data_IF_791246511416
#
_entry.id   IF_791246511416
#
_cell.length_a   1.000
_cell.length_b   1.000
_cell.length_c   1.000
_cell.angle_alpha   90.00
_cell.angle_beta   90.00
_cell.angle_gamma   90.00
#
_symmetry.space_group_name_H-M   'P 1'
#
loop_
_entity.id
_entity.type
_entity.pdbx_description
1 polymer ?
#
# COMPACT_ATOMS: atom_id res chain seq x y z
N UNK A 1 -23.75 -51.22 -11.98
CA UNK A 1 -23.10 -50.27 -12.59
C UNK A 1 -21.82 -51.29 -13.00
N UNK A 2 -21.25 -50.46 -14.14
CA UNK A 2 -20.01 -50.78 -14.47
C UNK A 2 -19.19 -49.57 -14.97
N UNK A 3 -18.30 -49.50 -14.66
CA UNK A 3 -17.03 -48.43 -14.44
C UNK A 3 -16.01 -48.45 -15.60
N UNK A 4 -16.04 -47.85 -16.28
CA UNK A 4 -14.76 -48.00 -17.66
C UNK A 4 -14.13 -46.24 -17.86
N UNK A 5 -12.85 -46.86 -18.94
CA UNK A 5 -12.21 -45.43 -19.82
C UNK A 5 -12.62 -45.79 -20.86
N UNK A 6 -12.05 -44.50 -21.70
CA UNK A 6 -12.34 -44.50 -22.78
C UNK A 6 -11.21 -45.36 -24.01
N UNK A 7 -11.37 -46.13 -24.89
CA UNK A 7 -10.08 -46.88 -25.83
C UNK A 7 -9.43 -45.85 -25.93
N UNK A 8 -9.76 -44.70 -26.45
CA UNK A 8 -8.67 -43.27 -26.63
C UNK A 8 -8.11 -42.80 -25.30
N UNK A 9 -6.52 -43.03 -25.35
CA UNK A 9 -5.61 -42.28 -24.18
C UNK A 9 -5.82 -41.21 -23.87
N UNK A 10 -5.89 -40.27 -24.96
CA UNK A 10 -6.02 -39.04 -24.66
C UNK A 10 -7.26 -38.20 -24.08
N UNK A 11 -8.69 -39.69 -23.88
CA UNK A 11 -9.30 -39.23 -23.18
C UNK A 11 -9.31 -39.28 -21.58
N UNK A 12 -9.54 -38.46 -20.70
CA UNK A 12 -9.01 -38.90 -19.51
C UNK A 12 -10.44 -39.14 -18.49
N UNK A 13 -11.28 -39.09 -19.28
CA UNK A 13 -12.83 -38.93 -18.74
C UNK A 13 -12.82 -40.76 -18.26
N UNK A 14 -13.55 -41.08 -17.01
CA UNK A 14 -14.06 -41.66 -16.51
C UNK A 14 -15.82 -42.04 -16.56
N UNK A 15 -16.21 -43.15 -17.58
CA UNK A 15 -17.72 -43.47 -18.07
C UNK A 15 -18.58 -44.56 -16.82
N UNK A 16 -19.43 -44.10 -16.47
CA UNK A 16 -20.27 -45.16 -15.62
C UNK A 16 -21.49 -45.65 -16.28
N UNK A 17 -21.59 -46.84 -16.75
CA UNK A 17 -22.79 -47.54 -16.83
C UNK A 17 -23.81 -47.84 -15.96
N UNK A 18 -24.95 -47.48 -15.84
CA UNK A 18 -26.02 -47.30 -15.02
C UNK A 18 -27.24 -47.90 -15.57
N UNK A 19 -27.69 -48.64 -14.42
CA UNK A 19 -29.00 -49.45 -14.52
C UNK A 19 -30.41 -48.63 -13.86
N UNK A 20 -31.26 -48.25 -14.76
CA UNK A 20 -32.24 -47.30 -13.74
C UNK A 20 -33.43 -48.42 -14.17
N UNK A 21 -34.43 -48.45 -12.98
CA UNK A 21 -35.55 -49.30 -13.09
C UNK A 21 -36.77 -48.61 -13.89
N UNK A 22 -37.36 -49.59 -14.57
CA UNK A 22 -38.00 -49.30 -15.55
C UNK A 22 -39.67 -48.50 -15.09
N UNK A 23 -39.88 -48.49 -13.66
CA UNK A 23 -40.89 -47.89 -12.91
C UNK A 23 -40.58 -46.31 -13.32
N UNK A 24 -39.19 -45.90 -13.44
CA UNK A 24 -38.81 -44.74 -13.20
C UNK A 24 -38.14 -43.54 -14.74
N UNK A 25 -38.31 -44.76 -16.01
CA UNK A 25 -38.06 -44.29 -16.76
C UNK A 25 -38.85 -43.14 -17.82
N UNK A 26 -39.94 -42.26 -17.05
CA UNK A 26 -40.66 -41.26 -17.54
C UNK A 26 -40.14 -40.20 -16.79
N UNK A 27 -39.16 -40.69 -15.62
CA UNK A 27 -38.63 -38.78 -14.86
C UNK A 27 -37.36 -38.76 -15.04
N UNK A 28 -36.77 -39.74 -16.30
CA UNK A 28 -35.16 -39.67 -16.47
C UNK A 28 -34.85 -39.40 -18.02
N UNK A 29 -34.43 -38.07 -18.60
CA UNK A 29 -35.10 -37.71 -19.68
C UNK A 29 -33.99 -37.11 -20.64
N UNK A 30 -33.76 -36.26 -21.72
CA UNK A 30 -32.19 -36.24 -22.03
C UNK A 30 -31.74 -34.86 -21.07
N UNK A 31 -32.76 -34.10 -20.07
CA UNK A 31 -31.99 -32.95 -19.58
C UNK A 31 -31.62 -33.38 -18.36
N UNK A 32 -31.87 -35.09 -17.67
CA UNK A 32 -31.39 -35.36 -16.60
C UNK A 32 -29.54 -35.27 -16.56
N UNK A 33 -29.08 -34.26 -15.87
CA UNK A 33 -27.74 -34.32 -14.94
C UNK A 33 -27.37 -35.42 -14.29
N UNK A 34 -26.68 -36.43 -14.25
CA UNK A 34 -25.92 -37.04 -13.21
C UNK A 34 -24.78 -36.48 -12.48
N UNK A 35 -25.08 -36.12 -11.21
CA UNK A 35 -23.84 -36.07 -10.43
C UNK A 35 -22.86 -36.99 -9.28
N UNK A 36 -22.09 -37.37 -8.91
CA UNK A 36 -21.66 -38.05 -7.65
C UNK A 36 -21.69 -37.11 -6.54
N UNK A 37 -22.61 -37.40 -5.67
CA UNK A 37 -22.57 -36.66 -4.34
C UNK A 37 -22.08 -37.64 -3.03
N UNK A 38 -21.84 -37.32 -2.34
CA UNK A 38 -21.37 -38.26 -0.87
C UNK A 38 -22.91 -38.28 0.01
N UNK A 39 -22.64 -39.30 0.95
CA UNK A 39 -23.96 -38.99 2.27
C UNK A 39 -22.78 -38.52 2.90
N UNK A 40 -23.02 -36.91 3.24
CA UNK A 40 -22.35 -36.18 4.27
C UNK A 40 -21.27 -35.70 3.93
N UNK A 41 -19.95 -35.79 4.86
CA UNK A 41 -18.98 -35.22 4.90
C UNK A 41 -17.73 -36.04 4.58
N UNK A 42 -18.14 -37.64 4.92
CA UNK A 42 -17.43 -38.81 4.79
C UNK A 42 -17.77 -39.97 4.51
N UNK A 43 -19.28 -39.89 4.02
CA UNK A 43 -19.90 -41.12 3.97
C UNK A 43 -19.51 -41.69 2.46
N UNK A 44 -20.71 -43.08 1.82
CA UNK A 44 -20.26 -43.13 1.20
C UNK A 44 -20.97 -42.60 -0.49
N UNK A 45 -19.90 -42.48 -1.70
CA UNK A 45 -20.26 -41.90 -2.59
C UNK A 45 -21.60 -42.23 -3.35
N UNK A 46 -22.49 -42.24 -3.90
CA UNK A 46 -23.22 -42.28 -4.30
C UNK A 46 -24.31 -41.62 -6.38
N UNK A 47 -24.31 -42.17 -6.79
CA UNK A 47 -24.52 -41.17 -8.24
C UNK A 47 -26.11 -40.67 -7.99
N UNK A 48 -26.17 -39.68 -8.25
CA UNK A 48 -27.20 -38.61 -8.01
C UNK A 48 -27.82 -38.54 -9.88
N UNK A 49 -29.24 -38.85 -9.85
CA UNK A 49 -29.65 -38.06 -10.93
C UNK A 49 -30.66 -37.36 -11.00
N UNK A 50 -30.70 -35.93 -11.84
CA UNK A 50 -31.81 -34.66 -11.53
C UNK A 50 -32.68 -35.65 -12.31
N UNK A 51 -34.40 -34.97 -11.82
CA UNK A 51 -35.62 -35.54 -12.38
C UNK A 51 -35.54 -34.45 -13.46
N UNK A 52 -35.69 -35.25 -14.69
CA UNK A 52 -35.74 -34.30 -15.98
C UNK A 52 -37.42 -33.86 -15.90
N UNK A 53 -37.20 -32.91 -17.08
CA UNK A 53 -38.64 -32.55 -16.94
C UNK A 53 -39.39 -32.75 -18.17
N UNK A 54 -41.22 -33.00 -18.03
CA UNK A 54 -41.82 -33.60 -18.99
C UNK A 54 -41.90 -32.69 -20.49
N UNK A 55 -41.48 -31.67 -20.52
CA UNK A 55 -41.38 -31.29 -22.32
C UNK A 55 -39.92 -32.00 -22.59
N UNK A 56 -39.08 -32.14 -21.87
CA UNK A 56 -37.86 -32.93 -22.42
C UNK A 56 -37.83 -34.53 -22.71
N UNK A 57 -36.74 -34.70 -24.05
CA UNK A 57 -37.31 -35.84 -24.80
C UNK A 57 -37.09 -37.25 -24.14
N UNK A 58 -37.89 -38.29 -24.32
CA UNK A 58 -37.84 -39.41 -23.92
C UNK A 58 -35.91 -40.06 -24.31
N UNK A 59 -35.46 -40.45 -22.62
CA UNK A 59 -34.15 -41.38 -23.19
C UNK A 59 -33.92 -42.71 -23.73
N UNK A 60 -33.25 -43.04 -24.84
CA UNK A 60 -33.13 -43.76 -25.29
C UNK A 60 -31.83 -44.70 -24.62
N UNK A 61 -31.92 -46.04 -24.86
CA UNK A 61 -31.12 -46.89 -23.79
C UNK A 61 -29.74 -46.72 -24.55
N UNK A 62 -28.65 -46.79 -23.95
CA UNK A 62 -27.08 -46.96 -24.08
C UNK A 62 -26.49 -45.16 -24.14
N UNK A 63 -28.15 -44.30 -24.39
CA UNK A 63 -27.60 -42.43 -24.57
C UNK A 63 -27.29 -41.87 -22.85
N UNK A 64 -26.07 -41.19 -23.40
CA UNK A 64 -24.72 -40.83 -22.39
C UNK A 64 -25.61 -39.12 -22.26
N UNK A 65 -25.79 -39.09 -20.79
CA UNK A 65 -26.06 -37.88 -19.59
C UNK A 65 -24.96 -36.86 -19.40
N UNK A 66 -25.63 -35.80 -19.44
CA UNK A 66 -24.77 -34.87 -18.87
C UNK A 66 -24.24 -35.09 -17.39
N UNK A 67 -23.23 -35.10 -16.78
CA UNK A 67 -22.44 -34.97 -15.53
C UNK A 67 -22.04 -33.73 -15.14
N UNK A 68 -21.86 -33.47 -13.95
CA UNK A 68 -21.65 -32.32 -12.99
C UNK A 68 -20.27 -32.95 -12.41
N UNK A 69 -19.47 -31.90 -11.98
CA UNK A 69 -18.45 -32.28 -11.32
C UNK A 69 -19.30 -31.92 -9.84
N UNK A 70 -18.46 -33.00 -8.63
CA UNK A 70 -19.02 -33.03 -7.53
C UNK A 70 -18.23 -31.68 -7.07
N UNK A 71 -18.62 -30.92 -5.60
CA UNK A 71 -18.51 -30.02 -5.10
C UNK A 71 -16.83 -30.73 -4.09
N UNK A 72 -16.29 -30.03 -4.25
CA UNK A 72 -14.68 -30.74 -3.37
C UNK A 72 -14.64 -29.85 -1.93
N UNK A 73 -15.10 -30.22 -0.93
CA UNK A 73 -15.31 -29.88 0.64
C UNK A 73 -13.75 -29.81 0.69
N UNK A 74 -12.65 -30.78 0.07
CA UNK A 74 -11.55 -30.56 0.99
C UNK A 74 -10.59 -29.10 0.41
N UNK A 75 -10.30 -29.20 -1.23
CA UNK A 75 -10.46 -27.87 -1.80
C UNK A 75 -10.98 -26.40 -0.81
N UNK A 76 -12.39 -26.67 -0.52
CA UNK A 76 -12.79 -25.60 0.08
C UNK A 76 -11.87 -25.13 1.72
N UNK A 77 -11.75 -26.80 1.81
CA UNK A 77 -10.75 -26.11 3.41
C UNK A 77 -9.57 -25.88 3.11
N UNK A 78 -9.43 -26.38 2.39
CA UNK A 78 -7.70 -25.60 2.18
C UNK A 78 -7.27 -24.44 1.55
N UNK A 79 -8.47 -23.71 0.93
CA UNK A 79 -8.30 -22.19 0.43
C UNK A 79 -8.98 -21.35 1.65
N UNK A 80 -9.66 -22.19 2.95
CA UNK A 80 -10.13 -21.41 3.94
C UNK A 80 -8.61 -21.16 5.13
N UNK A 81 -7.88 -22.86 5.22
CA UNK A 81 -7.13 -22.78 5.93
C UNK A 81 -5.77 -21.62 5.19
N UNK A 82 -5.40 -21.92 3.89
CA UNK A 82 -4.57 -20.58 3.56
C UNK A 82 -4.77 -18.71 3.55
N UNK A 83 -6.15 -18.77 3.75
CA UNK A 83 -6.94 -17.47 4.14
C UNK A 83 -6.49 -17.30 5.94
N UNK A 84 -6.85 -18.25 6.64
CA UNK A 84 -6.17 -17.89 8.24
C UNK A 84 -5.22 -17.63 8.15
N UNK A 85 -3.97 -18.73 7.45
CA UNK A 85 -2.23 -18.60 7.86
C UNK A 85 -2.14 -17.18 6.96
N UNK A 86 -2.66 -16.75 5.80
CA UNK A 86 -2.36 -15.13 5.11
C UNK A 86 -3.03 -14.12 6.45
N UNK A 87 -3.88 -14.41 7.10
CA UNK A 87 -4.04 -13.15 8.07
C UNK A 87 -3.43 -13.29 9.18
N UNK A 88 -2.85 -14.23 9.71
CA UNK A 88 -1.77 -14.24 10.75
C UNK A 88 -0.64 -13.28 10.54
N UNK A 89 0.10 -14.03 9.05
CA UNK A 89 0.68 -13.17 8.67
C UNK A 89 0.79 -11.74 8.48
N UNK A 90 -0.42 -11.09 8.43
CA UNK A 90 -0.61 -9.76 8.14
C UNK A 90 -0.82 -9.06 9.74
N UNK A 91 -1.13 -9.68 10.36
CA UNK A 91 -0.67 -8.99 11.59
C UNK A 91 0.10 -9.30 12.32
N UNK A 92 1.20 -10.14 12.12
CA UNK A 92 2.48 -10.19 12.66
C UNK A 92 3.22 -8.83 11.77
N UNK A 93 3.23 -8.89 10.28
CA UNK A 93 3.28 -7.51 9.91
C UNK A 93 3.12 -6.09 10.51
N UNK A 94 1.80 -6.10 10.21
CA UNK A 94 0.86 -4.70 11.20
C UNK A 94 2.12 -4.45 12.60
N UNK A 95 2.44 -5.73 13.30
CA UNK A 95 2.96 -5.47 14.96
C UNK A 95 4.30 -5.09 14.60
N UNK A 96 5.14 -5.79 14.04
CA UNK A 96 6.10 -5.18 13.27
C UNK A 96 6.54 -3.94 12.72
N UNK A 97 5.77 -3.10 11.89
CA UNK A 97 5.50 -1.88 11.72
C UNK A 97 5.37 -1.01 12.79
N UNK A 98 4.19 -1.53 13.80
CA UNK A 98 3.65 -0.41 14.96
C UNK A 98 4.79 -0.22 15.82
N UNK A 99 5.59 -1.30 15.78
CA UNK A 99 6.68 -1.34 16.99
C UNK A 99 7.69 -1.26 16.57
N UNK A 100 8.23 -0.91 15.30
CA UNK A 100 9.34 0.17 14.53
C UNK A 100 9.02 1.70 14.77
N UNK A 101 7.69 1.62 14.33
CA UNK A 101 7.64 3.13 14.46
C UNK A 101 7.75 3.55 15.77
N UNK A 102 6.83 3.05 16.86
CA UNK A 102 6.86 3.62 18.35
C UNK A 102 8.73 3.67 18.91
N UNK A 103 9.64 2.46 18.62
CA UNK A 103 10.50 2.50 18.92
C UNK A 103 11.79 3.25 18.49
N UNK A 104 11.64 3.21 17.19
CA UNK A 104 12.61 3.47 16.35
C UNK A 104 12.86 4.97 15.65
N UNK A 105 11.05 5.12 14.89
CA UNK A 105 10.85 6.60 14.72
C UNK A 105 10.65 7.37 16.08
N UNK A 106 10.61 7.29 16.44
CA UNK A 106 10.24 8.12 17.83
C UNK A 106 11.48 8.91 18.42
N UNK A 107 12.36 8.31 18.25
CA UNK A 107 13.76 8.47 19.04
C UNK A 107 14.37 9.03 17.88
N UNK A 108 14.26 8.33 16.66
CA UNK A 108 15.10 9.25 15.60
C UNK A 108 14.40 11.08 15.14
N UNK A 109 12.73 11.01 15.51
CA UNK A 109 11.88 12.41 15.82
C UNK A 109 12.47 13.43 16.87
N UNK A 110 12.57 12.30 18.06
CA UNK A 110 13.12 13.13 19.44
C UNK A 110 14.65 13.60 19.26
N UNK A 111 15.16 13.18 18.72
CA UNK A 111 16.54 13.44 18.48
C UNK A 111 17.27 14.44 17.21
N UNK A 112 15.66 14.25 15.80
CA UNK A 112 15.63 15.18 15.35
C UNK A 112 15.03 16.59 15.48
N UNK A 113 14.05 16.27 16.37
CA UNK A 113 13.70 17.62 17.15
C UNK A 113 14.35 18.12 18.11
N UNK A 114 15.39 17.63 18.86
CA UNK A 114 16.49 18.19 19.96
C UNK A 114 17.83 19.16 18.70
N UNK A 115 18.25 18.40 17.55
CA UNK A 115 18.76 18.48 16.99
C UNK A 115 18.51 19.91 16.07
N UNK A 116 17.42 20.07 15.61
CA UNK A 116 16.67 21.36 15.15
C UNK A 116 16.20 22.28 16.19
N UNK A 117 15.96 22.23 17.69
CA UNK A 117 16.09 23.26 18.22
C UNK A 117 17.51 23.79 18.86
N UNK A 118 18.41 22.87 19.30
CA UNK A 118 19.91 23.17 19.46
C UNK A 118 20.55 24.33 17.83
N UNK A 119 20.11 24.12 16.59
CA UNK A 119 20.35 24.36 15.91
C UNK A 119 19.73 26.36 15.76
N UNK A 120 18.16 25.77 16.24
CA UNK A 120 17.27 26.83 16.12
C UNK A 120 18.21 28.22 17.50
N UNK A 121 18.47 27.28 18.43
CA UNK A 121 19.46 27.74 18.92
C UNK A 121 20.33 28.91 19.05
N UNK A 122 21.40 28.74 18.61
CA UNK A 122 22.23 28.74 17.82
C UNK A 122 22.06 29.88 17.13
N UNK A 123 21.03 29.73 16.08
CA UNK A 123 20.89 31.22 14.99
C UNK A 123 20.05 32.11 15.76
N UNK A 124 19.54 31.92 16.67
CA UNK A 124 18.75 32.56 17.68
C UNK A 124 19.44 33.71 18.74
N UNK A 125 20.03 33.05 19.70
CA UNK A 125 21.66 33.65 20.58
C UNK A 125 22.73 33.59 20.05
N UNK A 126 23.01 32.76 19.18
CA UNK A 126 24.53 32.87 18.81
C UNK A 126 25.68 33.82 18.19
N UNK A 127 26.65 33.75 18.03
CA UNK A 127 27.11 34.82 17.32
C UNK A 127 27.67 34.48 15.78
N UNK A 128 27.30 33.40 15.34
CA UNK A 128 27.61 33.27 13.72
C UNK A 128 27.11 33.92 13.00
N UNK A 129 27.05 34.01 11.53
CA UNK A 129 26.89 34.51 10.26
C UNK A 129 25.40 34.29 10.06
N UNK A 130 24.88 33.38 10.50
CA UNK A 130 23.28 32.97 10.22
C UNK A 130 22.71 33.90 11.23
N UNK A 131 23.24 33.74 12.37
CA UNK A 131 22.74 35.04 13.80
C UNK A 131 22.47 36.54 13.05
N UNK A 132 23.71 36.73 12.67
CA UNK A 132 24.16 38.38 12.09
C UNK A 132 23.14 38.83 10.92
N UNK A 133 23.14 37.80 10.40
CA UNK A 133 22.11 37.99 9.20
C UNK A 133 20.57 38.23 9.11
N UNK A 134 19.87 37.26 10.50
CA UNK A 134 18.68 37.13 10.78
C UNK A 134 18.25 38.72 11.24
N UNK A 135 19.47 38.74 12.27
CA UNK A 135 18.98 39.30 13.55
C UNK A 135 19.48 40.72 13.35
N UNK A 136 20.42 40.84 12.94
CA UNK A 136 21.54 42.53 12.84
C UNK A 136 21.34 42.67 11.30
N UNK A 137 19.97 43.61 11.03
CA UNK A 137 20.08 44.53 9.86
C UNK A 137 21.72 44.60 9.44
N UNK A 138 22.20 45.97 10.20
CA UNK A 138 23.75 46.57 9.93
C UNK A 138 25.08 45.44 9.46
N UNK A 139 24.68 43.70 10.28
CA UNK A 139 25.52 42.91 9.34
C UNK A 139 25.01 42.57 8.36
N UNK A 140 23.87 42.44 8.25
CA UNK A 140 22.63 42.12 6.72
C UNK A 140 23.69 42.87 6.03
N UNK A 141 23.02 44.22 5.84
CA UNK A 141 23.80 45.54 4.91
C UNK A 141 25.17 44.97 4.43
N UNK A 142 25.73 45.02 5.83
CA UNK A 142 27.44 44.74 5.38
C UNK A 142 27.80 43.68 4.48
N UNK A 143 27.20 42.37 4.16
CA UNK A 143 27.11 41.37 4.18
C UNK A 143 26.95 41.72 1.71
N UNK A 144 25.41 41.97 2.08
CA UNK A 144 25.02 42.76 0.65
C UNK A 144 26.00 43.43 -0.07
N UNK A 145 26.25 44.71 0.66
CA UNK A 145 27.07 45.60 0.41
C UNK A 145 28.60 44.95 -0.31
N UNK A 146 29.27 43.88 0.65
CA UNK A 146 30.57 43.40 0.19
C UNK A 146 30.07 42.78 -1.11
N UNK A 147 29.40 41.57 -0.94
CA UNK A 147 29.08 40.93 -2.22
C UNK A 147 28.57 41.89 -3.65
N UNK A 148 28.05 43.06 -3.26
CA UNK A 148 27.67 43.17 -4.39
C UNK A 148 28.88 44.48 -4.80
N UNK A 149 30.08 45.15 -3.54
CA UNK A 149 31.09 45.54 -4.22
C UNK A 149 32.17 44.18 -4.94
N UNK A 150 32.26 42.97 -4.67
CA UNK A 150 33.03 42.23 -5.05
C UNK A 150 32.66 41.82 -6.45
N UNK A 151 31.11 41.71 -7.06
CA UNK A 151 30.86 41.98 -8.24
C UNK A 151 31.34 42.81 -9.00
N UNK A 152 30.93 44.04 -8.88
CA UNK A 152 31.08 45.10 -9.16
C UNK A 152 32.57 45.50 -9.42
N UNK A 153 33.72 44.71 -8.60
CA UNK A 153 34.98 44.97 -8.81
C UNK A 153 35.62 43.58 -9.86
N UNK A 154 34.87 42.75 -9.82
CA UNK A 154 35.48 41.71 -10.99
C UNK A 154 34.85 41.79 -12.44
N UNK A 155 32.85 42.73 -12.69
CA UNK A 155 32.90 43.40 -13.64
C UNK A 155 33.95 43.92 -14.07
N UNK A 156 34.29 44.77 -13.07
CA UNK A 156 35.16 46.32 -13.75
C UNK A 156 36.55 45.66 -14.33
N UNK A 157 37.02 44.23 -13.47
CA UNK A 157 38.28 43.88 -14.02
C UNK A 157 38.22 42.96 -15.23
N UNK A 158 37.02 42.68 -15.40
CA UNK A 158 36.53 41.59 -16.81
C UNK A 158 36.65 42.64 -17.69
N UNK A 159 35.95 44.06 -17.54
CA UNK A 159 35.84 44.80 -18.68
C UNK A 159 37.12 45.92 -19.01
N UNK A 160 38.08 46.12 -17.85
CA UNK A 160 39.39 46.03 -18.01
C UNK A 160 39.57 45.38 -18.98
N UNK A 161 39.86 44.28 -18.83
CA UNK A 161 40.64 42.81 -19.92
C UNK A 161 39.62 42.87 -20.91
N UNK A 162 39.02 43.12 -21.13
CA UNK A 162 37.98 42.77 -22.62
C UNK A 162 38.41 44.46 -23.22
N UNK A 163 38.29 44.80 -22.59
CA UNK A 163 38.65 46.59 -23.45
C UNK A 163 40.16 47.47 -23.57
N UNK A 164 40.78 46.77 -22.23
CA UNK A 164 42.06 47.69 -22.49
C UNK A 164 42.98 47.01 -23.49
N UNK A 165 44.11 48.05 -23.84
CA UNK A 165 45.75 48.40 -24.60
C UNK A 165 46.87 47.92 -23.83
N UNK A 166 46.68 46.71 -23.68
CA UNK A 166 48.06 46.40 -23.02
C UNK A 166 48.38 45.18 -22.90
N UNK A 167 49.51 44.70 -22.24
CA UNK A 167 50.04 43.17 -22.30
C UNK A 167 49.81 42.25 -21.54
N UNK A 168 48.50 42.74 -20.83
CA UNK A 168 47.64 41.81 -20.04
C UNK A 168 46.37 41.08 -21.20
N UNK A 169 45.80 42.18 -21.49
CA UNK A 169 44.81 42.12 -23.07
C UNK A 169 45.33 41.46 -23.96
N UNK A 170 46.51 41.16 -24.46
CA UNK A 170 47.47 40.24 -25.32
C UNK A 170 47.51 39.02 -24.92
N UNK A 171 47.98 38.65 -23.83
CA UNK A 171 48.52 37.60 -23.19
C UNK A 171 47.06 36.45 -22.88
N UNK A 172 45.98 37.36 -22.46
CA UNK A 172 44.39 36.96 -22.18
C UNK A 172 43.82 35.83 -23.09
N UNK A 173 44.56 36.79 -24.56
CA UNK A 173 43.63 36.30 -26.07
C UNK A 173 44.53 34.83 -26.10
N UNK A 174 45.68 34.26 -25.74
CA UNK A 174 46.35 33.03 -25.85
C UNK A 174 45.24 32.05 -24.93
N UNK A 175 45.24 30.77 -25.49
CA UNK A 175 44.49 29.60 -25.43
C UNK A 175 43.85 29.51 -23.76
N UNK A 176 45.13 29.81 -22.52
CA UNK A 176 45.40 29.38 -21.22
C UNK A 176 44.19 31.28 -20.94
N UNK A 177 44.15 32.31 -21.33
CA UNK A 177 43.78 33.00 -20.71
C UNK A 177 42.27 33.43 -21.14
N UNK A 178 41.82 32.65 -22.32
CA UNK A 178 40.29 32.77 -22.86
C UNK A 178 39.33 31.60 -21.78
N UNK A 179 40.49 30.96 -21.35
CA UNK A 179 39.55 30.25 -19.83
C UNK A 179 39.68 31.02 -18.96
N UNK A 180 40.68 31.47 -18.46
CA UNK A 180 40.66 32.41 -17.06
C UNK A 180 39.14 33.16 -17.54
N UNK A 181 39.04 34.53 -18.21
CA UNK A 181 38.59 35.04 -18.04
C UNK A 181 36.59 34.26 -18.85
N UNK A 182 36.84 33.61 -18.92
CA UNK A 182 35.43 32.45 -19.06
C UNK A 182 35.33 32.13 -17.38
N UNK A 183 36.26 31.68 -16.45
CA UNK A 183 35.83 31.62 -15.62
C UNK A 183 35.68 32.58 -14.65
N UNK A 184 36.41 33.82 -14.85
CA UNK A 184 35.81 34.75 -13.51
C UNK A 184 34.75 35.37 -14.66
N UNK A 185 34.38 35.19 -15.60
CA UNK A 185 32.84 35.90 -16.22
C UNK A 185 32.05 34.75 -15.29
N UNK A 186 31.86 33.47 -15.06
CA UNK A 186 31.48 32.96 -14.23
C UNK A 186 31.29 32.68 -12.95
N UNK A 187 32.82 33.27 -12.40
CA UNK A 187 32.51 33.85 -11.08
C UNK A 187 31.83 34.66 -10.67
N UNK A 188 31.69 36.40 -11.34
CA UNK A 188 31.19 36.89 -10.99
C UNK A 188 29.50 37.25 -11.09
N UNK A 189 29.04 36.04 -12.43
CA UNK A 189 27.76 35.52 -11.96
C UNK A 189 26.93 34.84 -11.40
N UNK A 190 27.85 34.22 -11.22
CA UNK A 190 27.32 33.46 -9.83
C UNK A 190 28.03 34.05 -8.45
N UNK A 191 28.47 34.64 -8.31
CA UNK A 191 28.36 36.02 -6.64
C UNK A 191 26.74 36.84 -7.11
N UNK A 192 26.92 37.39 -8.71
CA UNK A 192 25.73 38.30 -8.80
C UNK A 192 24.18 37.32 -8.26
N UNK A 193 24.13 35.96 -8.99
CA UNK A 193 22.94 35.28 -8.73
C UNK A 193 22.92 35.13 -6.94
N UNK A 194 24.48 34.59 -6.42
CA UNK A 194 24.40 34.23 -5.22
C UNK A 194 23.52 35.28 -3.75
N UNK A 195 23.80 36.45 -4.36
CA UNK A 195 23.61 37.80 -3.61
C UNK A 195 22.16 38.02 -3.67
N UNK A 196 21.47 37.85 -4.93
CA UNK A 196 20.02 38.13 -5.46
C UNK A 196 19.41 36.51 -4.37
N UNK A 197 19.67 35.47 -4.42
CA UNK A 197 19.22 34.33 -3.65
C UNK A 197 18.97 34.60 -2.22
N UNK A 198 20.24 35.04 -1.50
CA UNK A 198 20.08 35.14 -0.49
C UNK A 198 19.47 36.39 -0.25
N UNK A 199 18.81 37.56 -1.09
CA UNK A 199 18.03 38.23 -0.94
C UNK A 199 16.66 38.03 -0.87
N UNK A 200 16.36 37.32 -1.87
CA UNK A 200 15.34 36.24 -1.72
C UNK A 200 14.54 35.53 -0.85
N UNK A 201 15.87 34.61 0.04
CA UNK A 201 15.81 33.72 1.30
C UNK A 201 15.62 34.32 2.57
N UNK A 202 16.52 35.61 2.37
CA UNK A 202 16.14 36.60 3.64
C UNK A 202 14.88 37.26 3.50
N UNK A 203 14.14 37.88 2.39
CA UNK A 203 13.12 38.06 2.48
C UNK A 203 12.23 37.35 2.74
N UNK A 204 12.22 35.54 2.15
CA UNK A 204 11.22 34.66 2.84
C UNK A 204 11.11 34.30 4.35
N UNK A 205 12.49 34.32 4.30
CA UNK A 205 12.48 34.22 6.46
C UNK A 205 11.91 35.30 7.16
N UNK A 206 11.99 36.62 6.42
CA UNK A 206 11.67 37.64 7.09
C UNK A 206 10.37 38.07 7.06
N UNK A 207 9.59 37.93 5.78
CA UNK A 207 7.71 38.46 5.90
C UNK A 207 7.58 37.25 5.09
N UNK A 208 7.75 36.19 5.33
CA UNK A 208 7.13 34.96 5.19
C UNK A 208 6.00 34.50 5.97
N UNK A 209 4.50 33.66 5.69
CA UNK A 209 4.07 33.05 6.66
C UNK A 209 4.09 31.81 6.58
N UNK A 210 5.67 30.90 6.33
CA UNK A 210 6.43 29.86 6.09
C UNK A 210 7.15 28.92 7.94
N UNK A 211 7.24 27.73 7.70
CA UNK A 211 7.30 27.12 8.73
C UNK A 211 9.15 27.72 9.25
N UNK A 212 9.69 28.00 8.30
CA UNK A 212 10.92 28.59 8.52
C UNK A 212 10.94 30.10 8.83
N UNK A 213 10.11 30.79 8.37
CA UNK A 213 9.78 32.38 9.30
C UNK A 213 8.91 32.43 10.46
N UNK A 214 8.66 31.18 11.09
CA UNK A 214 7.68 30.45 12.22
C UNK A 214 8.82 29.75 13.30
N UNK A 215 9.72 29.24 12.86
CA UNK A 215 11.78 28.86 13.26
C UNK A 215 12.32 30.45 13.83
N UNK A 216 12.10 30.85 12.71
CA UNK A 216 12.99 32.17 13.17
C UNK A 216 12.39 32.99 14.27
N UNK A 217 11.29 33.74 13.40
CA UNK A 217 10.51 34.67 14.02
C UNK A 217 9.30 34.40 15.21
N UNK A 218 9.01 33.05 15.11
CA UNK A 218 7.97 32.75 15.88
C UNK A 218 8.27 32.45 17.38
N UNK A 219 7.51 32.63 18.54
CA UNK A 219 7.90 32.82 19.54
C UNK A 219 8.42 31.11 19.92
N UNK A 220 9.31 30.66 20.30
CA UNK A 220 10.11 29.42 20.56
C UNK A 220 8.92 28.65 21.17
N UNK A 221 7.45 28.99 21.94
CA UNK A 221 6.66 28.40 22.79
C UNK A 221 5.47 28.03 21.66
N UNK A 222 5.10 28.56 20.59
CA UNK A 222 4.28 28.48 19.55
C UNK A 222 5.01 27.38 18.77
N UNK A 223 6.50 27.50 18.21
CA UNK A 223 7.30 26.56 17.80
C UNK A 223 6.85 25.38 18.14
N UNK A 224 7.56 25.13 19.42
CA UNK A 224 7.54 23.50 20.62
C UNK A 224 6.08 23.14 20.28
N UNK A 225 5.23 23.87 21.04
CA UNK A 225 4.02 23.85 21.14
C UNK A 225 3.74 22.76 19.25
N UNK A 226 3.69 23.33 18.48
CA UNK A 226 3.22 22.79 17.08
C UNK A 226 3.89 21.73 16.90
N UNK A 227 5.24 21.48 17.25
CA UNK A 227 6.40 20.21 17.06
C UNK A 227 5.76 18.98 17.82
N UNK A 228 5.52 19.24 19.26
CA UNK A 228 4.95 18.57 20.00
C UNK A 228 3.06 17.96 19.82
N UNK A 229 2.68 18.98 19.54
CA UNK A 229 1.37 18.28 18.69
C UNK A 229 1.22 17.45 17.05
N UNK A 230 2.53 17.47 16.82
CA UNK A 230 2.79 16.72 14.91
C UNK A 230 3.28 15.49 16.01
N UNK A 231 3.96 15.48 17.25
CA UNK A 231 4.69 14.20 17.95
C UNK A 231 3.32 13.19 18.33
N UNK A 232 2.47 14.23 19.27
CA UNK A 232 1.72 13.43 19.82
C UNK A 232 0.44 12.94 19.05
N UNK A 233 0.20 13.56 17.68
CA UNK A 233 -0.77 12.86 16.81
C UNK A 233 -0.14 11.73 16.25
N UNK A 234 0.97 11.22 15.82
CA UNK A 234 1.54 10.48 15.44
C UNK A 234 1.77 9.49 16.01
N UNK A 235 2.00 9.98 17.76
CA UNK A 235 2.08 8.63 18.83
C UNK A 235 0.59 8.06 18.82
N UNK A 236 -0.25 9.10 18.73
CA UNK A 236 -1.52 8.72 18.97
C UNK A 236 -2.33 7.46 17.74
N UNK A 237 -1.81 7.58 16.31
CA UNK A 237 -2.15 7.56 15.37
C UNK A 237 -1.38 5.76 15.66
N UNK A 238 -0.34 5.59 15.97
CA UNK A 238 0.54 4.65 16.34
C UNK A 238 0.05 3.80 17.28
N UNK A 239 -0.39 3.98 18.42
CA UNK A 239 -1.16 3.65 19.44
C UNK A 239 -2.12 2.69 18.47
N UNK A 240 -3.66 3.42 17.83
CA UNK A 240 -4.21 3.45 17.07
C UNK A 240 -4.26 2.02 16.20
N UNK A 241 -3.10 2.18 15.70
CA UNK A 241 -2.98 1.07 14.48
C UNK A 241 -2.15 -0.25 15.54
N UNK A 242 -1.64 0.15 16.74
CA UNK A 242 -1.49 -0.68 17.37
C UNK A 242 -2.66 -1.65 17.71
N UNK A 243 -3.76 -1.21 18.43
CA UNK A 243 -4.91 -1.84 19.42
C UNK A 243 -5.32 -2.41 18.46
N UNK A 244 -5.13 -1.80 17.03
CA UNK A 244 -6.70 -1.93 15.82
C UNK A 244 -5.96 -3.58 15.26
N UNK A 245 -4.49 -3.53 15.34
CA UNK A 245 -3.90 -4.63 15.04
C UNK A 245 -3.55 -6.18 16.26
N UNK A 246 -4.04 -5.39 17.46
CA UNK A 246 -4.13 -6.39 19.06
C UNK A 246 -5.59 -7.14 18.64
N UNK A 247 -6.51 -6.23 18.32
CA UNK A 247 -8.03 -6.90 17.92
C UNK A 247 -7.86 -7.63 17.47
N UNK A 248 -7.32 -7.38 15.65
CA UNK A 248 -7.04 -8.39 14.65
C UNK A 248 -7.27 -9.58 14.93
N UNK A 249 -5.73 -9.71 15.83
CA UNK A 249 -4.76 -10.78 16.48
C UNK A 249 -5.60 -11.53 17.33
N UNK A 250 -6.10 -10.90 18.73
CA UNK A 250 -6.61 -11.68 19.35
C UNK A 250 -7.99 -11.94 19.19
N UNK A 251 -8.71 -12.23 17.81
CA UNK A 251 -9.97 -12.14 17.40
C UNK A 251 -11.14 -11.36 18.00
N UNK A 252 -10.67 -9.61 18.61
CA UNK A 252 -11.78 -8.92 19.11
C UNK A 252 -12.59 -8.30 17.51
N UNK A 253 -14.02 -8.09 18.29
CA UNK A 253 -14.38 -7.91 16.70
C UNK A 253 -14.86 -8.55 15.76
N UNK A 254 -15.81 -7.99 14.78
CA UNK A 254 -16.44 -9.20 13.48
C UNK A 254 -15.15 -9.62 12.79
N UNK A 255 -14.29 -8.85 12.51
CA UNK A 255 -13.21 -8.97 11.27
C UNK A 255 -12.16 -9.78 12.60
N UNK A 256 -11.84 -9.76 13.46
CA UNK A 256 -10.78 -10.44 14.25
C UNK A 256 -11.44 -11.95 14.72
N UNK A 257 -12.69 -11.61 15.07
CA UNK A 257 -13.59 -13.40 15.36
C UNK A 257 -13.35 -14.01 14.15
N UNK A 258 -13.79 -13.62 13.26
CA UNK A 258 -13.74 -14.63 11.56
C UNK A 258 -12.61 -14.93 11.30
N UNK A 259 -11.42 -14.45 11.78
CA UNK A 259 -10.08 -15.18 11.20
C UNK A 259 -9.64 -15.71 12.48
N UNK A 260 -9.78 -15.59 13.56
CA UNK A 260 -9.33 -16.36 15.01
C UNK A 260 -10.11 -17.60 15.51
N UNK A 261 -11.70 -17.62 15.30
CA UNK A 261 -12.54 -18.18 15.71
C UNK A 261 -12.92 -19.52 14.01
N UNK A 262 -12.25 -20.83 14.68
CA UNK A 262 -12.23 -21.52 13.64
C UNK A 262 -13.87 -22.37 13.77
N UNK A 263 -14.70 -22.45 15.04
CA UNK A 263 -15.97 -22.91 14.99
C UNK A 263 -16.81 -21.83 14.23
N UNK A 264 -16.47 -20.45 13.95
CA UNK A 264 -17.78 -19.54 13.27
C UNK A 264 -17.06 -20.23 11.67
N UNK A 265 -16.36 -20.53 11.14
CA UNK A 265 -16.13 -21.56 9.78
C UNK A 265 -17.31 -22.86 10.11
N UNK A 266 -16.92 -23.43 10.93
CA UNK A 266 -17.86 -24.88 10.84
C UNK A 266 -18.77 -24.44 11.21
N UNK A 267 -19.67 -23.30 12.18
CA UNK A 267 -21.18 -23.04 12.09
C UNK A 267 -21.62 -22.34 10.30
N UNK A 268 -20.83 -21.39 9.80
CA UNK A 268 -21.08 -21.44 8.63
C UNK A 268 -21.45 -22.67 7.19
N UNK A 269 -20.01 -23.69 8.09
CA UNK A 269 -20.42 -25.17 6.92
C UNK A 269 -21.01 -25.60 7.39
N UNK A 270 -21.87 -25.87 8.56
CA UNK A 270 -23.42 -26.73 8.90
C UNK A 270 -24.75 -25.66 8.81
N UNK A 271 -24.76 -24.54 8.97
CA UNK A 271 -25.46 -23.65 8.26
C UNK A 271 -26.05 -24.01 6.75
N UNK A 272 -24.79 -23.93 5.79
CA UNK A 272 -24.84 -23.82 4.73
C UNK A 272 -26.03 -26.19 4.74
N UNK A 273 -24.79 -26.64 5.30
CA UNK A 273 -25.25 -28.32 5.01
C UNK A 273 -26.66 -28.36 5.37
N UNK A 274 -27.14 -27.54 6.64
CA UNK A 274 -28.74 -27.72 7.23
C UNK A 274 -29.97 -26.70 5.88
N UNK A 275 -29.14 -25.39 5.24
CA UNK A 275 -29.90 -25.22 4.19
C UNK A 275 -29.85 -26.10 2.96
N UNK A 276 -28.85 -26.79 2.35
CA UNK A 276 -29.58 -27.16 1.65
C UNK A 276 -30.44 -28.69 2.02
N UNK A 277 -30.41 -29.33 3.44
CA UNK A 277 -31.46 -29.97 3.93
C UNK A 277 -33.12 -30.09 3.93
N UNK A 278 -33.19 -28.01 4.22
CA UNK A 278 -34.10 -27.69 4.42
C UNK A 278 -34.86 -27.25 2.79
N UNK A 279 -33.80 -27.03 1.89
CA UNK A 279 -34.51 -27.22 0.42
C UNK A 279 -35.04 -28.20 -0.07
N UNK A 280 -34.20 -29.60 0.25
CA UNK A 280 -34.78 -31.51 0.03
C UNK A 280 -35.61 -31.46 0.30
N UNK A 281 -36.07 -31.35 1.93
CA UNK A 281 -37.59 -31.45 2.73
C UNK A 281 -38.22 -30.45 1.91
N UNK A 282 -38.63 -29.27 1.65
CA UNK A 282 -39.41 -28.30 1.01
C UNK A 282 -39.99 -29.11 -0.67
N UNK A 283 -38.53 -29.38 -1.18
CA UNK A 283 -39.09 -30.06 -2.38
C UNK A 283 -39.85 -31.23 -2.17
N UNK A 284 -39.75 -32.04 -1.18
CA UNK A 284 -40.27 -33.62 -1.23
C UNK A 284 -41.24 -33.46 -0.43
N UNK A 285 -41.65 -32.17 0.20
CA UNK A 285 -43.20 -32.00 0.85
C UNK A 285 -44.02 -31.44 -0.67
N UNK A 286 -43.47 -30.55 -1.18
CA UNK A 286 -44.37 -30.05 -2.82
C UNK A 286 -44.20 -30.96 -3.71
N UNK A 287 -43.52 -32.28 -3.67
CA UNK A 287 -44.02 -33.23 -4.41
C UNK A 287 -44.85 -34.04 -4.18
N UNK A 288 -45.20 -34.34 -2.80
CA UNK A 288 -46.55 -35.08 -2.05
C UNK A 288 -48.02 -34.36 -2.23
N UNK A 289 -47.82 -33.45 -1.99
CA UNK A 289 -49.12 -32.27 -2.13
C UNK A 289 -49.74 -32.41 -3.46
N UNK A 290 -49.22 -32.68 -4.58
CA UNK A 290 -49.46 -33.08 -5.72
C UNK A 290 -50.12 -34.43 -6.43
N UNK A 291 -49.97 -35.22 -5.82
CA UNK A 291 -51.17 -36.05 -5.61
C UNK A 291 -52.88 -35.86 -5.70
#
# INVERSE_FOLDING_TARGET
>A
SDIGFSDNLEDPNIYVSILVSNDYLDRVREDTVATIQSQGLLGDKFMSLSAGVAESGELPEGTMLQSKEPADISLALQKAQGIVDNTNKISEAIYEVADQFRNETMNDLNQGAKSLASITQEIETGNGTMHRLIYSKKDADNIFDALASASTSLDSVMSEIRTGKGLIHALVYEDSGVQTLENLGIAAKNLAVTAEQITLVAQSITDGDGLLHELVYGKSEDFSAKLESIVDNLAKAAAGLKETSQALATGEGTIGALMVDPSLYDNLVDITDEAKRSLLLKAAIRGSLKK
#
